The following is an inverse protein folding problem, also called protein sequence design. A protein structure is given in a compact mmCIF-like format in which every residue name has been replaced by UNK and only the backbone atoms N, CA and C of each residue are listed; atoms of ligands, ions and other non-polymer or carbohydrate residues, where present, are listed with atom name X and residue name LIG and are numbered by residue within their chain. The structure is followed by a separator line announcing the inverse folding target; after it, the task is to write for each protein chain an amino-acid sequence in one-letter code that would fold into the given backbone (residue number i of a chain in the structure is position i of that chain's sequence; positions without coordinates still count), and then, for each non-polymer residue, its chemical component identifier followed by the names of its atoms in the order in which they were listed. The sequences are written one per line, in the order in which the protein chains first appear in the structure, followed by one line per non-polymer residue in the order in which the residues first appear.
data_IF_188120291820
#
_entry.id   IF_188120291820
#
_cell.length_a   1.000
_cell.length_b   1.000
_cell.length_c   1.000
_cell.angle_alpha   90.00
_cell.angle_beta   90.00
_cell.angle_gamma   90.00
#
_symmetry.space_group_name_H-M   'P 1'
#
loop_
_entity.id
_entity.type
_entity.pdbx_description
1 polymer ?
#
# COMPACT_ATOMS: atom_id res chain seq x y z
N UNK A 1 38.82 -28.12 37.45
CA UNK A 1 38.92 -27.29 36.87
C UNK A 1 37.97 -28.07 35.34
N UNK A 2 36.86 -27.63 35.40
CA UNK A 2 36.25 -25.85 35.22
C UNK A 2 35.65 -25.79 33.62
N UNK A 3 34.17 -26.18 34.23
CA UNK A 3 33.23 -26.41 33.31
C UNK A 3 33.20 -25.42 32.02
N UNK A 4 32.47 -26.05 30.74
CA UNK A 4 31.68 -25.44 29.62
C UNK A 4 31.97 -24.27 29.19
N UNK A 5 32.90 -23.91 27.68
CA UNK A 5 32.27 -22.75 27.06
C UNK A 5 31.29 -23.60 25.88
N UNK A 6 30.43 -22.98 26.94
CA UNK A 6 29.03 -23.31 25.82
C UNK A 6 29.07 -22.00 25.31
N UNK A 7 29.18 -22.20 23.84
CA UNK A 7 29.36 -20.95 22.63
C UNK A 7 27.52 -20.78 23.26
N UNK A 8 27.44 -19.54 23.83
CA UNK A 8 26.43 -19.07 23.77
C UNK A 8 26.12 -18.71 21.84
N UNK A 9 24.51 -19.05 21.57
CA UNK A 9 24.61 -18.68 20.11
C UNK A 9 24.15 -17.10 20.60
N UNK A 10 24.48 -16.79 19.02
CA UNK A 10 23.85 -15.35 19.27
C UNK A 10 22.42 -15.18 19.85
N UNK A 11 22.28 -14.22 20.60
CA UNK A 11 20.71 -13.78 20.95
C UNK A 11 19.84 -13.29 19.76
N UNK A 12 19.03 -13.87 19.32
CA UNK A 12 18.00 -13.79 18.19
C UNK A 12 17.06 -12.33 18.42
N UNK A 13 17.68 -11.34 19.17
CA UNK A 13 16.99 -10.33 19.66
C UNK A 13 16.88 -8.95 18.53
N UNK A 14 17.74 -9.06 17.88
CA UNK A 14 17.98 -7.93 16.50
C UNK A 14 16.77 -8.42 15.30
N UNK A 15 16.21 -8.84 15.57
CA UNK A 15 14.78 -9.33 14.25
C UNK A 15 13.52 -8.40 14.42
N UNK A 16 13.85 -7.42 14.45
CA UNK A 16 12.83 -6.22 14.32
C UNK A 16 11.92 -6.43 13.77
N UNK A 17 10.92 -7.26 14.02
CA UNK A 17 9.60 -7.40 13.32
C UNK A 17 8.57 -6.79 13.60
N UNK A 18 7.53 -6.24 12.73
CA UNK A 18 6.36 -5.62 12.72
C UNK A 18 5.22 -6.88 12.47
N UNK A 19 4.33 -7.09 13.65
CA UNK A 19 3.46 -8.00 13.72
C UNK A 19 1.98 -7.54 13.35
N UNK A 20 1.30 -7.69 11.85
CA UNK A 20 0.03 -7.13 11.74
C UNK A 20 -0.79 -8.28 11.86
N UNK A 21 -2.51 -7.94 12.40
CA UNK A 21 -3.21 -8.90 12.63
C UNK A 21 -4.53 -8.55 11.81
N UNK A 22 -4.99 -9.05 10.99
CA UNK A 22 -5.93 -9.09 10.13
C UNK A 22 -7.31 -9.83 10.43
N UNK A 23 -8.53 -9.65 11.10
CA UNK A 23 -9.75 -10.32 11.82
C UNK A 23 -10.38 -10.85 10.21
N UNK A 24 -10.12 -10.35 8.94
CA UNK A 24 -11.00 -11.19 8.17
C UNK A 24 -10.45 -11.85 7.31
N UNK A 25 -10.01 -13.25 7.36
CA UNK A 25 -9.75 -13.71 6.73
C UNK A 25 -9.91 -13.85 4.87
N UNK A 26 -11.34 -13.28 4.64
CA UNK A 26 -11.46 -13.56 3.25
C UNK A 26 -11.00 -12.27 2.48
N UNK A 27 -10.95 -10.89 3.11
CA UNK A 27 -10.14 -10.01 2.92
C UNK A 27 -8.50 -10.25 2.75
N UNK A 28 -8.39 -10.88 3.80
CA UNK A 28 -6.51 -11.46 4.28
C UNK A 28 -6.45 -12.28 2.60
N UNK A 29 -7.21 -12.96 2.39
CA UNK A 29 -7.03 -13.53 0.94
C UNK A 29 -6.33 -12.85 -0.66
N UNK A 30 -7.77 -11.74 -0.63
CA UNK A 30 -7.91 -10.60 -1.33
C UNK A 30 -6.18 -9.56 -1.09
N UNK A 31 -6.46 -9.60 -0.09
CA UNK A 31 -5.15 -8.65 0.03
C UNK A 31 -3.56 -9.49 -0.44
N UNK A 32 -3.49 -10.84 -0.38
CA UNK A 32 -2.50 -11.37 -0.58
C UNK A 32 -2.27 -11.65 -2.20
N UNK A 33 -3.88 -11.53 -2.85
CA UNK A 33 -3.72 -11.42 -3.43
C UNK A 33 -3.35 -12.92 -4.76
N UNK A 34 -3.71 -13.15 -5.48
CA UNK A 34 -3.38 -14.74 -6.15
C UNK A 34 -1.94 -14.46 -6.32
N UNK A 35 -1.57 -16.32 -5.61
CA UNK A 35 0.03 -16.76 -5.21
C UNK A 35 0.97 -15.90 -4.64
N UNK A 36 -0.15 -14.81 -3.37
CA UNK A 36 0.79 -14.09 -3.19
C UNK A 36 1.47 -12.61 -3.54
N UNK A 37 0.76 -12.50 -4.76
CA UNK A 37 1.51 -11.48 -5.69
C UNK A 37 1.53 -9.92 -4.88
N UNK A 38 0.50 -9.46 -4.40
CA UNK A 38 0.23 -8.09 -4.12
C UNK A 38 1.92 -8.10 -2.82
N UNK A 39 1.68 -9.08 -1.85
CA UNK A 39 2.73 -9.25 -0.65
C UNK A 39 4.14 -9.17 -1.86
N UNK A 40 4.63 -10.08 -2.87
CA UNK A 40 5.78 -9.99 -3.26
C UNK A 40 5.94 -8.70 -3.94
N UNK A 41 4.56 -8.01 -4.40
CA UNK A 41 5.24 -7.01 -4.66
C UNK A 41 5.56 -5.49 -4.44
N UNK A 42 5.18 -5.66 -2.91
CA UNK A 42 4.93 -4.76 -1.40
C UNK A 42 6.70 -5.31 -1.53
N UNK A 43 6.94 -6.17 -1.30
CA UNK A 43 8.78 -7.27 -0.95
C UNK A 43 9.22 -6.46 -1.75
N UNK A 44 9.07 -6.33 -3.04
CA UNK A 44 10.28 -6.00 -4.15
C UNK A 44 10.27 -3.92 -4.20
N UNK A 45 9.28 -3.46 -3.90
CA UNK A 45 9.46 -2.44 -3.77
C UNK A 45 10.51 -1.51 -2.51
N UNK A 46 9.84 -2.36 -1.08
CA UNK A 46 10.04 -1.59 -0.04
C UNK A 46 11.14 -2.29 0.82
N UNK A 47 11.54 -3.09 -0.47
CA UNK A 47 13.10 -4.14 0.21
C UNK A 47 12.93 -4.44 1.61
N UNK A 48 11.86 -5.44 1.84
CA UNK A 48 11.25 -6.15 2.63
C UNK A 48 10.82 -7.21 2.52
N UNK A 49 10.89 -8.15 3.78
CA UNK A 49 10.62 -9.48 3.61
C UNK A 49 9.43 -10.03 4.66
N UNK A 50 8.35 -10.16 3.63
CA UNK A 50 6.74 -10.38 4.09
C UNK A 50 6.01 -11.93 4.51
N UNK A 51 6.29 -12.43 5.81
CA UNK A 51 5.73 -13.42 6.18
C UNK A 51 4.16 -13.30 6.22
N UNK A 52 3.31 -14.73 6.10
CA UNK A 52 2.15 -14.75 6.37
C UNK A 52 1.83 -15.78 6.96
N UNK A 53 1.54 -16.06 8.52
CA UNK A 53 0.93 -17.20 9.29
C UNK A 53 -0.44 -17.15 9.92
N UNK A 54 -1.10 -18.19 9.22
CA UNK A 54 -2.71 -17.87 9.36
C UNK A 54 -3.35 -16.31 9.11
N UNK A 55 -3.77 -15.58 9.41
CA UNK A 55 -4.48 -14.78 9.81
C UNK A 55 -3.41 -13.34 10.39
N UNK A 56 -1.86 -13.31 10.64
CA UNK A 56 -0.85 -12.45 10.75
C UNK A 56 -0.11 -12.22 9.89
N UNK A 57 0.70 -11.00 9.39
CA UNK A 57 1.46 -10.92 8.72
C UNK A 57 2.80 -10.56 9.47
N UNK A 58 3.66 -11.08 9.31
CA UNK A 58 4.77 -10.57 10.07
C UNK A 58 5.79 -9.95 8.46
N UNK A 59 6.36 -8.69 8.75
CA UNK A 59 7.43 -7.91 8.22
C UNK A 59 8.83 -7.30 8.95
N UNK A 60 9.60 -7.79 7.67
CA UNK A 60 11.07 -7.87 8.50
C UNK A 60 11.73 -7.07 7.48
N UNK A 61 12.89 -6.37 8.22
CA UNK A 61 13.87 -5.14 7.15
C UNK A 61 13.74 -4.13 8.10
N UNK A 62 14.15 -3.28 7.11
CA UNK A 62 14.53 -1.50 7.85
C UNK A 62 13.55 -1.17 8.60
N UNK A 63 13.70 -0.52 9.75
CA UNK A 63 12.50 0.20 10.70
C UNK A 63 11.26 1.25 9.82
N UNK A 64 11.97 1.60 8.88
CA UNK A 64 11.24 2.80 8.29
C UNK A 64 10.83 1.91 7.31
N UNK A 65 11.30 1.20 6.24
CA UNK A 65 10.56 0.65 5.75
C UNK A 65 9.17 -0.52 5.51
N UNK A 66 9.88 -0.70 6.97
CA UNK A 66 8.67 -1.88 7.28
C UNK A 66 7.18 -0.98 8.08
N UNK A 67 7.32 0.01 8.68
CA UNK A 67 6.42 1.32 8.71
C UNK A 67 5.85 1.22 7.55
N UNK A 68 6.67 1.66 6.56
CA UNK A 68 6.05 1.57 5.35
C UNK A 68 5.00 0.89 4.86
N UNK A 69 5.69 -0.39 5.14
CA UNK A 69 5.02 -1.57 4.38
C UNK A 69 4.05 -1.91 5.16
N UNK A 70 3.47 -1.80 6.35
CA UNK A 70 2.52 -1.59 7.02
C UNK A 70 1.66 -0.87 7.28
N UNK A 71 2.19 0.58 6.56
CA UNK A 71 0.69 1.60 6.38
C UNK A 71 0.30 1.05 4.89
N UNK A 72 0.77 0.46 3.84
CA UNK A 72 0.66 0.12 2.45
C UNK A 72 -0.73 -1.28 3.14
N UNK A 73 -0.39 -1.99 3.73
CA UNK A 73 -0.99 -3.14 3.82
C UNK A 73 -1.90 -3.03 4.78
N UNK A 74 -2.06 -1.95 5.56
CA UNK A 74 -3.58 -1.54 6.45
C UNK A 74 -4.09 -0.48 5.59
N UNK A 75 -3.73 0.50 4.29
CA UNK A 75 -4.28 1.17 3.73
C UNK A 75 -5.51 0.46 2.69
N UNK A 76 -4.11 -0.92 2.19
CA UNK A 76 -5.16 -2.07 1.23
C UNK A 76 -6.08 -2.53 2.12
N UNK A 77 -6.07 -3.30 2.74
CA UNK A 77 -6.96 -3.69 4.11
C UNK A 77 -8.27 -2.75 3.95
N UNK A 78 -8.50 -1.61 4.54
CA UNK A 78 -9.14 -0.88 4.76
C UNK A 78 -10.29 -0.49 3.30
N UNK A 79 -9.23 -0.33 2.21
CA UNK A 79 -9.91 -0.61 0.47
C UNK A 79 -10.91 -1.75 0.66
N UNK A 80 -10.52 -2.73 0.62
CA UNK A 80 -10.91 -4.31 0.93
C UNK A 80 -12.09 -4.05 1.94
N UNK A 81 -12.46 -3.40 3.26
CA UNK A 81 -13.35 -3.22 3.99
C UNK A 81 -14.54 -2.33 3.45
N UNK A 82 -14.04 -1.52 2.91
CA UNK A 82 -14.93 -0.75 2.17
C UNK A 82 -15.76 -1.33 0.63
N UNK A 83 -15.37 -2.80 0.40
CA UNK A 83 -16.10 -3.35 -0.78
C UNK A 83 -15.08 -3.26 -1.69
N UNK A 84 -14.10 -2.51 -1.78
CA UNK A 84 -13.00 -2.50 -3.49
C UNK A 84 -12.04 -3.53 -3.46
N UNK A 85 -12.01 -3.67 -4.21
CA UNK A 85 -10.72 -4.34 -5.38
C UNK A 85 -9.30 -4.09 -4.66
N UNK A 86 -8.61 -4.95 -4.56
CA UNK A 86 -6.72 -4.15 -4.49
C UNK A 86 -6.34 -4.51 -6.15
N UNK A 87 -5.78 -3.45 -6.74
CA UNK A 87 -5.35 -4.05 -8.07
C UNK A 87 -3.75 -3.54 -7.90
N UNK A 88 -2.63 -4.12 -8.28
CA UNK A 88 -1.10 -3.67 -8.68
C UNK A 88 -0.90 -2.35 -8.43
N UNK A 89 -2.30 -1.70 -9.87
CA UNK A 89 -1.24 -0.18 -9.73
C UNK A 89 -1.70 0.56 -8.20
N UNK A 90 -2.92 0.20 -7.41
CA UNK A 90 -3.25 0.86 -5.72
C UNK A 90 -2.07 0.81 -5.12
N UNK A 91 -1.35 -0.93 -5.44
CA UNK A 91 -0.12 -0.84 -4.38
C UNK A 91 0.69 -0.14 -4.75
N UNK A 92 1.14 0.32 -6.18
CA UNK A 92 2.08 1.82 -6.83
C UNK A 92 1.79 2.94 -6.32
N UNK A 93 0.42 3.41 -6.18
CA UNK A 93 -0.21 4.29 -5.59
C UNK A 93 0.15 4.48 -3.98
N UNK A 94 0.00 3.71 -3.30
CA UNK A 94 -0.21 3.35 -1.51
C UNK A 94 1.75 3.88 -0.94
N UNK A 95 2.28 2.86 -1.79
CA UNK A 95 3.77 3.10 -1.83
C UNK A 95 3.99 4.45 -1.98
N UNK A 96 3.77 5.09 -3.23
CA UNK A 96 4.28 6.29 -3.49
C UNK A 96 3.70 7.54 -2.47
N UNK A 97 2.41 7.40 -1.57
CA UNK A 97 1.75 7.90 -1.15
C UNK A 97 2.28 8.42 0.41
N UNK A 98 2.66 6.95 0.79
CA UNK A 98 3.08 6.77 2.22
C UNK A 98 5.05 7.11 2.15
N UNK A 99 5.24 6.96 0.79
CA UNK A 99 6.77 7.41 1.38
C UNK A 99 7.34 8.83 1.17
N UNK A 100 6.20 9.90 1.21
CA UNK A 100 6.43 11.60 1.53
C UNK A 100 6.04 11.30 2.82
N UNK A 101 7.01 11.99 3.83
CA UNK A 101 6.60 12.29 5.27
C UNK A 101 6.68 13.50 5.31
N UNK A 102 5.31 13.78 4.97
CA UNK A 102 4.64 15.08 4.94
C UNK A 102 3.63 13.96 6.53
N UNK A 103 3.21 14.58 7.68
CA UNK A 103 2.63 14.45 8.35
C UNK A 103 1.21 15.25 8.40
N UNK A 104 0.72 15.55 7.16
CA UNK A 104 -0.34 15.64 6.37
C UNK A 104 -1.60 14.86 7.23
N UNK A 105 -1.98 15.34 8.63
CA UNK A 105 -2.78 14.60 9.30
C UNK A 105 -3.72 13.84 8.59
N UNK A 106 -4.14 12.63 9.05
CA UNK A 106 -5.12 11.83 8.38
C UNK A 106 -6.70 12.77 8.51
N UNK A 107 -6.76 13.85 9.25
CA UNK A 107 -7.45 14.37 9.18
C UNK A 107 -8.11 15.53 7.53
N UNK A 108 -6.77 16.10 7.24
CA UNK A 108 -6.58 16.82 6.05
C UNK A 108 -6.77 15.68 4.83
N UNK A 109 -6.34 14.44 4.75
CA UNK A 109 -6.99 14.10 3.94
C UNK A 109 -8.07 13.20 3.27
N UNK A 110 -8.73 13.51 4.81
CA UNK A 110 -10.46 13.01 5.18
C UNK A 110 -11.26 13.99 4.25
N UNK A 111 -10.55 15.50 4.43
CA UNK A 111 -11.07 16.86 3.78
C UNK A 111 -10.84 16.81 2.53
N UNK A 112 -10.16 16.32 1.91
CA UNK A 112 -9.78 15.47 0.34
C UNK A 112 -10.92 14.36 0.11
N UNK A 113 -11.27 13.50 1.32
CA UNK A 113 -12.14 12.88 1.00
C UNK A 113 -13.73 12.99 0.91
N UNK A 114 -13.86 14.09 1.56
CA UNK A 114 -15.05 14.93 1.71
C UNK A 114 -15.74 15.87 0.42
N UNK A 115 -14.28 16.32 -0.24
CA UNK A 115 -15.12 16.83 -1.11
C UNK A 115 -15.23 16.06 -2.71
N UNK A 116 -15.88 15.14 -2.67
CA UNK A 116 -16.47 14.47 -4.12
C UNK A 116 -15.56 13.43 -4.46
N UNK A 117 -15.42 11.97 -4.05
CA UNK A 117 -14.17 11.20 -4.50
C UNK A 117 -14.82 11.18 -6.17
N UNK A 118 -13.45 11.67 -6.72
CA UNK A 118 -13.99 12.16 -7.83
C UNK A 118 -13.30 10.57 -8.85
N UNK A 119 -14.79 10.17 -9.20
CA UNK A 119 -14.74 8.32 -9.75
C UNK A 119 -15.32 8.88 -11.10
N UNK A 120 -14.50 7.94 -12.13
CA UNK A 120 -14.87 8.21 -13.63
C UNK A 120 -15.22 6.92 -13.68
N UNK A 121 -16.81 6.55 -14.20
CA UNK A 121 -17.62 5.48 -14.17
C UNK A 121 -17.16 4.97 -15.94
N UNK A 122 -16.44 4.12 -16.05
CA UNK A 122 -16.60 3.27 -17.22
C UNK A 122 -17.52 2.35 -17.65
N UNK A 123 -17.50 1.55 -18.79
CA UNK A 123 -18.37 0.56 -18.98
C UNK A 123 -18.20 -0.89 -18.88
N UNK A 124 -16.47 -0.77 -18.11
CA UNK A 124 -15.91 -1.76 -17.73
C UNK A 124 -15.90 -2.32 -16.22
N UNK A 125 -15.47 -0.62 -15.90
CA UNK A 125 -14.75 -0.32 -14.21
C UNK A 125 -15.13 1.12 -13.98
N UNK A 126 -14.69 1.00 -12.60
CA UNK A 126 -15.03 2.16 -11.54
C UNK A 126 -13.49 2.97 -12.00
N UNK A 127 -12.74 3.90 -12.31
CA UNK A 127 -11.77 4.59 -12.57
C UNK A 127 -11.65 5.83 -11.15
N UNK A 128 -11.04 5.51 -10.36
CA UNK A 128 -9.86 6.81 -9.35
C UNK A 128 -8.73 6.91 -9.65
N UNK A 129 -8.45 8.31 -9.59
CA UNK A 129 -7.13 8.81 -9.56
C UNK A 129 -6.20 8.29 -8.42
N UNK A 130 -4.88 7.62 -8.39
CA UNK A 130 -4.12 7.14 -7.97
C UNK A 130 -2.86 8.17 -7.31
N UNK A 131 -2.66 9.29 -7.80
CA UNK A 131 -1.92 9.86 -7.63
C UNK A 131 -2.43 11.61 -7.12
N UNK A 132 -1.52 12.62 -6.87
CA UNK A 132 -2.40 14.19 -6.55
C UNK A 132 -2.09 14.43 -8.41
N UNK A 133 -1.53 14.18 -9.28
CA UNK A 133 -1.13 14.89 -10.28
C UNK A 133 -2.73 14.23 -11.22
N UNK A 134 -2.86 13.35 -11.15
CA UNK A 134 -3.81 12.34 -11.32
C UNK A 134 -5.54 12.66 -10.94
N UNK A 135 -5.73 13.34 -10.04
CA UNK A 135 -6.80 14.21 -9.16
C UNK A 135 -6.54 15.73 -9.97
N UNK A 136 -5.70 16.03 -9.82
CA UNK A 136 -5.92 17.37 -10.74
C UNK A 136 -6.14 17.38 -12.04
N UNK A 137 -5.73 16.25 -12.86
CA UNK A 137 -6.13 16.15 -14.22
C UNK A 137 -7.74 15.97 -14.34
N UNK A 138 -8.01 14.99 -13.20
CA UNK A 138 -9.65 14.55 -13.56
C UNK A 138 -10.52 15.80 -12.92
N UNK A 139 -9.90 16.72 -11.95
CA UNK A 139 -10.29 18.18 -11.46
C UNK A 139 -10.44 18.77 -12.86
N UNK A 140 -9.34 19.00 -13.49
CA UNK A 140 -9.47 19.49 -15.18
C UNK A 140 -10.33 19.10 -16.35
N UNK A 141 -10.63 17.65 -16.21
CA UNK A 141 -11.04 17.40 -17.50
C UNK A 141 -13.01 17.67 -16.72
N UNK A 142 -13.27 18.08 -15.39
CA UNK A 142 -14.45 18.36 -15.43
C UNK A 142 -14.99 20.12 -15.74
N UNK A 143 -13.58 20.25 -15.44
CA UNK A 143 -13.76 22.36 -15.42
C UNK A 143 -13.84 22.86 -17.20
N UNK A 144 -13.08 21.71 -17.72
CA UNK A 144 -12.92 21.74 -19.56
C UNK A 144 -13.00 21.75 -19.99
N UNK A 145 -13.93 21.96 -21.49
CA UNK A 145 -14.15 21.13 -22.48
C UNK A 145 -12.77 19.76 -23.22
N UNK A 146 -11.89 20.17 -22.92
CA UNK A 146 -10.72 19.94 -23.23
C UNK A 146 -9.64 19.75 -22.73
N UNK A 147 -8.63 18.33 -22.27
CA UNK A 147 -8.07 18.61 -21.36
C UNK A 147 -6.59 17.62 -21.94
N UNK A 148 -5.28 18.18 -21.91
CA UNK A 148 -4.28 17.39 -22.16
C UNK A 148 -3.36 17.08 -21.66
N UNK A 149 -3.15 15.84 -20.93
CA UNK A 149 -2.68 14.68 -20.43
C UNK A 149 -1.11 14.12 -20.93
N UNK A 150 0.09 15.13 -20.66
CA UNK A 150 1.64 15.19 -21.26
C UNK A 150 2.12 14.79 -19.49
N UNK A 151 2.63 13.87 -19.97
CA UNK A 151 3.95 12.83 -18.68
C UNK A 151 4.99 11.88 -19.15
N UNK A 152 5.82 11.40 -18.66
CA UNK A 152 6.22 10.24 -19.28
C UNK A 152 5.73 8.90 -18.98
N UNK A 153 6.33 8.28 -19.66
CA UNK A 153 6.13 6.63 -19.83
C UNK A 153 5.58 6.39 -18.44
N UNK A 154 4.55 5.67 -18.23
CA UNK A 154 4.50 4.75 -17.09
C UNK A 154 3.68 5.76 -15.98
N UNK A 155 3.22 6.83 -15.79
CA UNK A 155 2.51 7.52 -15.08
C UNK A 155 1.31 7.65 -14.57
N UNK A 156 1.04 6.51 -15.71
CA UNK A 156 -1.04 5.67 -15.47
C UNK A 156 -1.55 6.97 -16.65
N UNK A 157 -1.33 7.86 -17.40
CA UNK A 157 -1.96 8.52 -18.31
C UNK A 157 -3.15 7.21 -19.20
N UNK A 158 -3.04 6.27 -19.18
CA UNK A 158 -3.83 5.46 -19.88
C UNK A 158 -4.59 4.98 -19.11
N UNK A 159 -4.76 4.85 -17.83
CA UNK A 159 -5.86 3.94 -16.72
C UNK A 159 -6.97 5.25 -16.49
N UNK A 160 -6.29 6.53 -16.44
CA UNK A 160 -7.78 7.19 -16.38
C UNK A 160 -8.28 7.77 -17.67
#
# INVERSE_FOLDING_TARGET
MGIDALSTPPRMEDSHETLLEFPNNRLLIDLCGQFDRNLAQIEHQLDVQILRRGNHIAIHGDPVARGQAAHVLHALYARLEAGRSVEPGDIDGEIRLGGTDDHGTAADQMELFKAGRIEIKTRKKLVEPRTDAQSAYVQSLFKHELAFGIGPAGTGKTYL
#
